data_IF_302148962451
#
_entry.id   IF_302148962451
#
_cell.length_a   1.000
_cell.length_b   1.000
_cell.length_c   1.000
_cell.angle_alpha   90.00
_cell.angle_beta   90.00
_cell.angle_gamma   90.00
#
_symmetry.space_group_name_H-M   'P 1'
#
loop_
_entity.id
_entity.type
_entity.pdbx_description
1 polymer ?
#
# COMPACT_ATOMS: atom_id res chain seq x y z
N UNK A 1 10.36 8.63 45.62
CA UNK A 1 9.67 8.26 44.51
C UNK A 1 10.52 8.79 43.22
N UNK A 2 10.88 7.58 42.17
CA UNK A 2 11.93 7.81 41.38
C UNK A 2 11.78 6.77 40.48
N UNK A 3 11.04 6.08 39.42
CA UNK A 3 11.34 5.34 38.78
C UNK A 3 11.87 5.06 37.58
N UNK A 4 12.62 4.31 37.43
CA UNK A 4 13.45 4.52 36.32
C UNK A 4 13.04 5.33 34.89
N UNK A 5 13.49 5.78 34.66
CA UNK A 5 12.50 6.96 33.28
C UNK A 5 12.90 5.90 31.54
N UNK A 6 13.79 5.00 31.94
CA UNK A 6 13.92 4.42 30.66
C UNK A 6 12.61 2.84 30.99
N UNK A 7 12.15 2.75 32.26
CA UNK A 7 11.68 1.84 32.45
C UNK A 7 9.98 2.31 32.52
N UNK A 8 9.58 3.65 32.71
CA UNK A 8 8.72 4.87 32.96
C UNK A 8 8.12 5.07 31.42
N UNK A 9 9.04 5.22 30.85
CA UNK A 9 9.03 4.92 29.38
C UNK A 9 8.35 4.32 28.30
N UNK A 10 9.10 2.93 29.29
CA UNK A 10 8.27 1.99 28.16
C UNK A 10 7.07 1.01 28.64
N UNK A 11 6.89 1.73 29.93
CA UNK A 11 5.51 1.16 30.20
C UNK A 11 4.65 2.45 29.70
N UNK A 12 4.95 3.74 28.58
CA UNK A 12 4.14 4.22 28.49
C UNK A 12 4.09 3.80 26.71
N UNK A 13 5.18 3.74 26.32
CA UNK A 13 4.91 2.87 24.79
C UNK A 13 4.22 1.44 24.83
N UNK A 14 4.64 1.04 25.68
CA UNK A 14 2.95 -0.31 25.98
C UNK A 14 2.06 0.11 26.04
N UNK A 15 1.47 1.24 26.34
CA UNK A 15 0.46 1.65 26.41
C UNK A 15 -0.58 2.52 25.48
N UNK A 16 0.68 3.06 24.96
CA UNK A 16 0.21 4.04 23.59
C UNK A 16 0.46 2.78 22.14
N UNK A 17 1.19 1.83 22.12
CA UNK A 17 1.55 0.95 21.06
C UNK A 17 2.00 1.24 20.06
N UNK A 18 3.14 2.35 20.23
CA UNK A 18 3.70 2.73 19.45
C UNK A 18 5.15 2.42 19.48
N UNK A 19 5.79 1.88 18.22
CA UNK A 19 7.28 1.61 17.97
C UNK A 19 8.01 2.75 18.23
N UNK A 20 7.99 3.98 17.81
CA UNK A 20 9.09 4.94 18.04
C UNK A 20 9.17 5.31 19.33
N UNK A 21 7.52 4.93 20.10
CA UNK A 21 8.16 5.13 21.88
C UNK A 21 8.87 4.02 22.62
N UNK A 22 8.83 2.99 22.02
CA UNK A 22 9.75 1.32 22.32
C UNK A 22 11.26 2.00 22.18
N UNK A 23 11.39 2.52 20.73
CA UNK A 23 12.87 2.91 20.50
C UNK A 23 13.49 4.36 21.52
N UNK A 24 12.46 5.10 21.76
CA UNK A 24 12.60 6.23 22.57
C UNK A 24 13.38 5.96 23.90
N UNK A 25 12.41 4.64 24.68
CA UNK A 25 12.26 4.06 25.70
C UNK A 25 14.08 3.45 26.00
N UNK A 26 14.22 2.24 24.89
CA UNK A 26 15.82 2.11 24.79
C UNK A 26 16.91 2.71 24.52
N UNK A 27 16.64 4.03 24.03
CA UNK A 27 17.49 5.19 23.61
C UNK A 27 17.91 5.58 24.88
N UNK A 28 16.95 6.18 26.05
CA UNK A 28 17.05 6.61 27.23
C UNK A 28 17.71 5.43 28.26
N UNK A 29 17.67 4.55 28.07
CA UNK A 29 18.07 3.33 28.97
C UNK A 29 19.45 3.10 28.66
N UNK A 30 19.94 3.33 27.65
CA UNK A 30 21.06 2.74 26.92
C UNK A 30 21.84 4.37 27.55
N UNK A 31 21.60 5.72 26.99
CA UNK A 31 22.26 6.08 27.73
C UNK A 31 22.50 6.76 29.03
N UNK A 32 21.27 6.33 29.91
CA UNK A 32 21.38 6.25 31.37
C UNK A 32 22.51 5.25 31.86
N UNK A 33 22.83 4.24 31.24
CA UNK A 33 23.49 2.97 31.61
C UNK A 33 25.17 3.69 31.20
N UNK A 34 25.30 3.30 30.14
CA UNK A 34 26.38 3.61 29.07
C UNK A 34 26.96 5.23 29.35
N UNK A 35 26.51 6.02 30.15
CA UNK A 35 26.56 7.63 29.87
C UNK A 35 26.68 7.78 28.12
N UNK A 36 26.82 9.22 28.26
CA UNK A 36 26.35 10.30 26.99
C UNK A 36 25.59 11.09 26.84
N UNK A 37 25.81 12.01 25.82
CA UNK A 37 25.00 13.30 25.56
C UNK A 37 23.82 12.46 24.70
N UNK A 38 22.53 13.30 25.68
CA UNK A 38 21.10 12.69 25.55
C UNK A 38 20.81 13.68 24.36
N UNK A 39 21.25 14.79 24.61
CA UNK A 39 20.53 15.70 22.88
C UNK A 39 21.18 14.66 21.68
N UNK A 40 22.08 14.26 21.69
CA UNK A 40 22.71 13.71 20.36
C UNK A 40 22.22 12.39 20.09
N UNK A 41 21.64 11.41 20.88
CA UNK A 41 21.21 10.53 21.00
C UNK A 41 19.40 10.59 20.44
N UNK A 42 19.17 11.31 21.32
CA UNK A 42 17.45 11.96 20.57
C UNK A 42 17.98 13.03 19.33
N UNK A 43 18.54 13.20 18.79
CA UNK A 43 18.90 14.11 17.80
C UNK A 43 18.59 13.39 16.59
N UNK A 44 19.52 12.12 16.81
CA UNK A 44 19.96 10.99 16.00
C UNK A 44 18.56 10.16 16.22
N UNK A 45 17.86 9.68 16.54
CA UNK A 45 16.32 8.78 16.72
C UNK A 45 15.67 9.82 15.67
N UNK A 46 15.36 11.16 16.26
CA UNK A 46 14.91 11.93 15.23
C UNK A 46 14.94 12.16 13.77
N UNK A 47 15.92 11.65 13.88
CA UNK A 47 15.99 12.19 12.31
C UNK A 47 16.30 11.01 11.84
N UNK A 48 16.24 9.19 12.56
CA UNK A 48 15.27 8.51 11.93
C UNK A 48 14.05 8.33 11.87
N UNK A 49 13.23 8.74 12.68
CA UNK A 49 11.89 8.51 12.62
C UNK A 49 11.20 9.51 11.55
N UNK A 50 11.78 10.69 11.46
CA UNK A 50 11.72 11.90 10.19
C UNK A 50 11.86 10.87 8.79
N UNK A 51 13.34 10.19 8.82
CA UNK A 51 13.32 9.59 7.54
C UNK A 51 11.93 8.36 7.31
N UNK A 52 11.99 7.53 8.57
CA UNK A 52 11.14 6.25 8.10
C UNK A 52 9.72 7.18 7.43
N UNK A 53 8.93 8.31 8.03
CA UNK A 53 8.07 9.06 7.79
C UNK A 53 8.03 9.60 6.64
N UNK A 54 9.14 9.86 5.59
CA UNK A 54 9.37 10.45 4.23
C UNK A 54 9.71 8.97 3.32
N UNK A 55 10.24 7.81 4.01
CA UNK A 55 9.87 7.00 3.09
C UNK A 55 8.65 6.51 3.04
N UNK A 56 7.67 6.48 3.88
CA UNK A 56 6.27 5.87 4.14
C UNK A 56 5.55 6.69 3.02
N UNK A 57 5.76 7.96 2.82
CA UNK A 57 5.18 9.04 2.02
C UNK A 57 4.95 8.99 0.58
N UNK A 58 6.86 8.67 0.56
CA UNK A 58 7.37 8.27 -0.75
C UNK A 58 6.97 7.10 -1.56
N UNK A 59 6.73 6.17 -0.72
CA UNK A 59 6.19 5.08 -0.89
C UNK A 59 4.75 5.09 -1.60
N UNK A 60 3.79 5.82 -0.44
CA UNK A 60 2.87 5.96 -1.25
C UNK A 60 2.32 6.75 -2.05
N UNK A 61 3.00 8.14 -2.61
CA UNK A 61 3.19 8.57 -3.49
C UNK A 61 3.85 7.70 -4.82
N UNK A 62 4.70 7.06 -4.94
CA UNK A 62 4.88 5.72 -6.04
C UNK A 62 3.78 5.05 -6.24
N UNK A 63 3.41 4.31 -5.37
CA UNK A 63 2.36 3.24 -5.41
C UNK A 63 0.86 3.68 -6.01
N UNK A 64 0.71 5.25 -5.73
CA UNK A 64 -0.86 5.52 -5.68
C UNK A 64 -0.24 6.20 -7.55
N UNK A 65 1.01 6.46 -8.23
CA UNK A 65 0.80 6.57 -9.57
C UNK A 65 0.67 5.00 -10.29
N UNK A 66 1.33 4.19 -9.60
CA UNK A 66 0.83 2.64 -9.95
C UNK A 66 -0.15 1.93 -10.28
N UNK A 67 -1.16 2.74 -9.30
CA UNK A 67 -2.55 2.12 -8.67
C UNK A 67 -3.43 2.63 -9.69
N UNK A 68 -3.24 4.20 -10.06
CA UNK A 68 -3.91 4.91 -11.04
C UNK A 68 -3.54 4.48 -12.45
N UNK A 69 -2.59 4.19 -12.64
CA UNK A 69 -2.03 3.54 -13.93
C UNK A 69 -2.91 2.44 -14.42
N UNK A 70 -2.44 1.59 -13.34
CA UNK A 70 -3.17 -0.14 -13.64
C UNK A 70 -5.12 -0.16 -13.30
N UNK A 71 -5.16 1.14 -13.10
CA UNK A 71 -6.92 0.68 -12.76
C UNK A 71 -6.99 1.72 -14.39
N UNK A 72 -6.67 2.66 -14.94
CA UNK A 72 -7.12 3.09 -15.69
C UNK A 72 -6.94 2.08 -17.24
N UNK A 73 -5.80 1.31 -17.29
CA UNK A 73 -5.63 0.14 -18.21
C UNK A 73 -6.55 -1.16 -17.80
N UNK A 74 -6.99 -1.64 -16.84
CA UNK A 74 -7.88 -2.31 -16.39
C UNK A 74 -9.55 -2.12 -16.82
N UNK A 75 -9.41 -0.67 -17.23
CA UNK A 75 -11.02 0.03 -17.91
C UNK A 75 -10.78 0.04 -19.48
N UNK A 76 -9.98 0.00 -19.60
CA UNK A 76 -9.98 0.09 -21.10
C UNK A 76 -10.54 -1.07 -21.94
N UNK A 77 -10.01 -2.28 -21.58
CA UNK A 77 -11.02 -3.38 -22.45
C UNK A 77 -12.51 -3.28 -22.39
N UNK A 78 -13.21 -3.26 -21.18
CA UNK A 78 -14.43 -2.67 -20.84
C UNK A 78 -15.29 -1.93 -21.61
N UNK A 79 -14.49 -0.43 -21.75
CA UNK A 79 -14.59 0.79 -22.30
C UNK A 79 -14.60 0.56 -23.63
N UNK A 80 -13.71 -0.05 -24.34
CA UNK A 80 -13.36 -0.63 -25.77
C UNK A 80 -14.90 -1.78 -26.58
N UNK A 81 -15.11 -2.58 -25.34
CA UNK A 81 -16.35 -3.09 -25.43
C UNK A 81 -17.71 -2.14 -25.54
N UNK A 82 -18.06 -1.54 -24.44
CA UNK A 82 -19.22 -0.60 -24.81
C UNK A 82 -19.09 0.45 -26.10
N UNK A 83 -17.47 1.00 -26.59
CA UNK A 83 -17.68 1.67 -27.43
C UNK A 83 -18.03 0.64 -28.78
N UNK A 84 -17.55 -0.69 -28.78
CA UNK A 84 -17.30 -0.97 -30.38
C UNK A 84 -19.22 -0.99 -30.35
N UNK A 85 -19.93 -1.73 -29.33
CA UNK A 85 -21.15 -1.78 -29.36
C UNK A 85 -22.06 -0.70 -29.89
N UNK A 86 -22.06 0.53 -29.67
CA UNK A 86 -22.52 1.80 -29.45
C UNK A 86 -21.90 2.22 -31.36
N UNK A 87 -20.94 2.19 -31.20
CA UNK A 87 -20.69 2.75 -32.92
C UNK A 87 -21.20 1.31 -33.76
N UNK A 88 -20.60 0.47 -33.45
CA UNK A 88 -21.10 -0.98 -34.55
C UNK A 88 -21.91 -2.20 -33.98
N UNK A 89 -23.10 -1.78 -33.83
CA UNK A 89 -23.97 -3.04 -33.03
C UNK A 89 -24.08 -4.46 -33.86
N UNK A 90 -23.64 -4.21 -34.96
CA UNK A 90 -23.58 -5.49 -35.56
C UNK A 90 -22.30 -6.01 -36.14
N UNK A 91 -21.39 -5.71 -35.16
CA UNK A 91 -19.55 -6.07 -35.45
C UNK A 91 -19.32 -7.46 -34.83
N UNK A 92 -20.15 -8.37 -33.94
CA UNK A 92 -20.02 -9.19 -33.27
C UNK A 92 -21.32 -10.20 -34.22
N UNK A 93 -21.85 -9.79 -35.10
CA UNK A 93 -23.21 -10.96 -35.49
C UNK A 93 -22.58 -11.88 -36.43
N UNK A 94 -21.46 -12.01 -37.40
CA UNK A 94 -20.76 -12.82 -37.56
C UNK A 94 -20.13 -14.21 -37.02
N UNK A 95 -19.89 -13.90 -35.73
CA UNK A 95 -19.42 -14.65 -34.93
C UNK A 95 -20.54 -15.37 -34.20
N UNK A 96 -21.51 -15.09 -33.85
CA UNK A 96 -22.04 -14.71 -32.73
C UNK A 96 -23.00 -16.30 -32.70
N UNK A 97 -22.80 -16.61 -33.76
CA UNK A 97 -23.86 -17.94 -34.34
C UNK A 97 -23.03 -18.84 -34.06
N UNK A 98 -21.34 -19.17 -34.14
CA UNK A 98 -20.22 -19.87 -34.10
C UNK A 98 -20.68 -20.60 -32.63
N UNK A 99 -20.58 -21.71 -32.77
CA UNK A 99 -20.46 -22.88 -31.28
C UNK A 99 -19.58 -22.91 -30.87
N UNK A 100 -18.41 -21.77 -30.81
CA UNK A 100 -16.98 -21.21 -30.31
C UNK A 100 -17.26 -19.83 -29.78
N UNK A 101 -18.29 -19.52 -29.69
CA UNK A 101 -18.86 -17.99 -29.53
C UNK A 101 -18.47 -17.62 -27.96
N UNK A 102 -19.64 -18.70 -27.17
CA UNK A 102 -20.08 -18.57 -25.86
C UNK A 102 -18.50 -18.84 -25.22
N UNK A 103 -18.01 -20.20 -25.28
CA UNK A 103 -16.11 -20.48 -24.87
C UNK A 103 -15.58 -19.44 -24.91
N UNK A 104 -15.57 -18.44 -26.09
CA UNK A 104 -14.47 -17.47 -26.49
C UNK A 104 -14.80 -16.08 -25.27
N UNK A 105 -16.19 -15.59 -24.99
CA UNK A 105 -16.53 -15.07 -24.19
C UNK A 105 -16.59 -15.38 -22.82
N UNK A 106 -16.20 -16.20 -22.04
CA UNK A 106 -16.46 -16.85 -21.13
C UNK A 106 -14.39 -16.95 -20.70
N UNK A 107 -14.07 -17.24 -21.22
CA UNK A 107 -12.77 -17.17 -21.48
C UNK A 107 -12.28 -15.65 -21.27
N UNK A 108 -12.54 -14.43 -22.12
CA UNK A 108 -12.15 -13.26 -22.23
C UNK A 108 -12.74 -12.74 -21.10
N UNK A 109 -14.23 -13.12 -20.34
CA UNK A 109 -14.42 -12.31 -18.93
C UNK A 109 -14.39 -12.86 -18.14
N UNK A 110 -13.35 -13.76 -17.95
CA UNK A 110 -12.82 -14.36 -16.65
C UNK A 110 -11.18 -13.89 -16.86
N UNK A 111 -10.36 -13.77 -18.11
CA UNK A 111 -9.24 -13.00 -17.98
C UNK A 111 -9.54 -11.21 -17.46
N UNK A 112 -10.50 -10.57 -17.99
CA UNK A 112 -11.28 -9.37 -17.40
C UNK A 112 -11.39 -9.50 -15.66
N UNK A 113 -12.14 -10.34 -15.62
CA UNK A 113 -12.29 -10.42 -14.16
C UNK A 113 -10.88 -10.76 -12.89
N UNK A 114 -10.19 -11.24 -13.72
CA UNK A 114 -8.67 -11.39 -12.93
C UNK A 114 -7.91 -10.57 -12.68
N UNK A 115 -7.82 -9.75 -14.27
CA UNK A 115 -7.56 -8.58 -14.42
C UNK A 115 -7.28 -7.31 -13.74
N UNK A 116 -8.61 -7.41 -12.91
CA UNK A 116 -9.91 -6.36 -12.06
C UNK A 116 -9.56 -7.06 -10.60
N UNK A 117 -9.36 -8.25 -10.44
CA UNK A 117 -8.91 -9.18 -9.16
C UNK A 117 -7.71 -8.76 -8.75
N UNK A 118 -6.48 -9.14 -9.59
CA UNK A 118 -5.38 -8.69 -9.39
C UNK A 118 -5.13 -7.11 -9.20
N UNK A 119 -5.95 -6.43 -10.22
CA UNK A 119 -5.38 -5.13 -9.36
C UNK A 119 -5.82 -4.77 -8.30
N UNK A 120 -7.47 -5.06 -7.79
CA UNK A 120 -7.72 -4.88 -6.53
C UNK A 120 -6.70 -5.46 -5.60
N UNK A 121 -6.22 -6.81 -5.64
CA UNK A 121 -5.13 -7.16 -4.60
C UNK A 121 -3.73 -6.12 -4.72
N UNK A 122 -3.40 -5.78 -5.34
CA UNK A 122 -2.11 -4.24 -5.61
C UNK A 122 -2.47 -3.46 -4.94
N UNK A 123 -3.74 -2.94 -5.19
CA UNK A 123 -4.14 -1.60 -4.52
C UNK A 123 -4.50 -1.98 -2.67
N UNK A 124 -5.17 -3.10 -2.49
CA UNK A 124 -5.57 -3.18 -1.41
C UNK A 124 -3.93 -3.63 -0.59
N UNK A 125 -2.92 -3.34 -1.04
CA UNK A 125 -1.74 -3.34 0.05
C UNK A 125 -1.81 -1.94 1.12
N UNK A 126 -2.59 -2.79 2.33
CA UNK A 126 -2.51 -1.68 3.41
C UNK A 126 -1.10 -1.18 4.02
N UNK A 127 -0.70 0.24 3.63
CA UNK A 127 0.18 0.69 4.43
C UNK A 127 0.17 0.66 6.12
#
# INVERSE_FOLDING_TARGET
YGRDMGETLKQMAERIDMQDMRFLAVAVTIQQTAGGNLAEILHGLAQVIRARFKLFRRVKAITAEAKWSGMFLSVFPLGALVMINLLQPNYYDAVKETSAFIPACLVVAGFLGTNVFVMRRLVNIKV
#
